data_IF_456260508390
#
_entry.id   IF_456260508390
#
_cell.length_a   1.000
_cell.length_b   1.000
_cell.length_c   1.000
_cell.angle_alpha   90.00
_cell.angle_beta   90.00
_cell.angle_gamma   90.00
#
_symmetry.space_group_name_H-M   'P 1'
#
loop_
_entity.id
_entity.type
_entity.pdbx_description
1 polymer ?
#
# COMPACT_ATOMS: atom_id res chain seq x y z
N UNK A 1 17.04 -2.86 2.60
CA UNK A 1 15.64 -1.59 2.76
C UNK A 1 15.87 0.39 2.48
N UNK A 2 16.83 0.22 3.48
CA UNK A 2 17.32 1.77 3.39
C UNK A 2 17.39 2.53 2.16
N UNK A 3 17.94 1.67 1.18
CA UNK A 3 18.29 2.52 -0.24
C UNK A 3 17.25 2.75 -0.89
N UNK A 4 16.52 1.60 -1.15
CA UNK A 4 15.45 2.12 -2.40
C UNK A 4 14.65 3.03 -2.63
N UNK A 5 13.94 3.15 -1.01
CA UNK A 5 13.35 4.31 -0.99
C UNK A 5 13.49 5.58 -0.65
N UNK A 6 15.31 5.45 -0.12
CA UNK A 6 15.95 6.91 0.09
C UNK A 6 16.16 7.42 -1.41
N UNK A 7 16.64 6.41 -2.17
CA UNK A 7 16.69 6.92 -3.56
C UNK A 7 16.05 7.44 -4.72
N UNK A 8 14.63 6.77 -4.26
CA UNK A 8 12.69 7.03 -5.10
C UNK A 8 12.95 8.49 -4.40
N UNK A 9 12.72 8.35 -3.05
CA UNK A 9 12.21 10.32 -2.57
C UNK A 9 13.37 11.06 -3.09
N UNK A 10 14.54 10.73 -3.38
CA UNK A 10 15.41 11.68 -3.79
C UNK A 10 15.33 12.22 -5.13
N UNK A 11 15.19 11.13 -6.06
CA UNK A 11 14.63 11.66 -7.35
C UNK A 11 14.25 11.45 -8.45
N UNK A 12 12.57 10.64 -7.79
CA UNK A 12 11.27 10.57 -8.49
C UNK A 12 10.76 12.16 -9.01
N UNK A 13 11.05 13.26 -8.48
CA UNK A 13 10.71 14.40 -8.28
C UNK A 13 11.50 15.11 -9.82
N UNK A 14 12.64 14.80 -9.78
CA UNK A 14 13.41 14.89 -10.38
C UNK A 14 14.02 14.94 -12.09
N UNK A 15 13.36 13.46 -12.20
CA UNK A 15 13.53 12.59 -13.19
C UNK A 15 12.47 11.56 -13.19
N UNK A 16 12.13 10.99 -14.58
CA UNK A 16 11.06 10.75 -15.15
C UNK A 16 11.45 9.06 -14.23
N UNK A 17 11.28 8.53 -13.59
CA UNK A 17 11.57 7.05 -12.52
C UNK A 17 10.62 6.28 -11.72
N UNK A 18 10.54 5.62 -11.75
CA UNK A 18 10.02 4.48 -10.40
C UNK A 18 11.17 3.70 -10.22
N UNK A 19 10.33 2.94 -9.05
CA UNK A 19 11.35 1.76 -8.23
C UNK A 19 10.71 0.48 -8.81
N UNK A 20 10.84 -0.54 -9.35
CA UNK A 20 9.99 -1.69 -9.78
C UNK A 20 9.66 -2.46 -8.79
N UNK A 21 10.78 -2.58 -7.26
CA UNK A 21 10.55 -3.48 -6.47
C UNK A 21 9.45 -3.02 -5.33
N UNK A 22 9.27 -1.69 -5.64
CA UNK A 22 8.16 -1.02 -4.61
C UNK A 22 6.60 -0.55 -5.09
N UNK A 23 6.86 0.08 -6.69
CA UNK A 23 5.81 0.51 -6.95
C UNK A 23 5.44 -0.29 -8.10
N UNK A 24 6.29 -0.98 -8.64
CA UNK A 24 5.94 -1.90 -9.84
C UNK A 24 5.20 -3.18 -9.46
N UNK A 25 5.75 -4.27 -8.23
CA UNK A 25 5.22 -4.98 -7.24
C UNK A 25 4.03 -4.90 -6.78
N UNK A 26 3.93 -3.66 -6.40
CA UNK A 26 2.51 -2.83 -5.88
C UNK A 26 1.57 -2.99 -6.96
N UNK A 27 1.79 -2.45 -8.19
CA UNK A 27 0.93 -2.38 -9.32
C UNK A 27 0.50 -3.86 -9.47
N UNK A 28 1.07 -4.40 -9.26
CA UNK A 28 0.80 -5.96 -10.08
C UNK A 28 -0.11 -6.57 -9.27
N UNK A 29 0.11 -6.18 -7.66
CA UNK A 29 -0.39 -7.35 -6.75
C UNK A 29 -1.93 -6.28 -6.49
N UNK A 30 -1.79 -5.28 -6.77
CA UNK A 30 -2.85 -4.08 -6.23
C UNK A 30 -3.74 -4.46 -7.47
N UNK A 31 -3.89 -5.14 -9.04
CA UNK A 31 -4.11 -5.75 -9.84
C UNK A 31 -5.12 -7.27 -9.35
N UNK A 32 -4.18 -7.69 -9.37
CA UNK A 32 -4.36 -9.21 -8.35
C UNK A 32 -5.85 -9.33 -7.83
N UNK A 33 -5.52 -8.82 -6.48
CA UNK A 33 -6.43 -8.39 -5.08
C UNK A 33 -8.15 -7.90 -5.81
N UNK A 34 -8.32 -6.51 -7.10
CA UNK A 34 -9.26 -6.09 -7.47
C UNK A 34 -9.64 -7.13 -8.99
N UNK A 35 -8.87 -8.10 -9.00
CA UNK A 35 -9.10 -8.93 -9.98
C UNK A 35 -9.95 -10.17 -9.37
N UNK A 36 -9.63 -10.48 -8.36
CA UNK A 36 -9.75 -11.36 -6.78
C UNK A 36 -11.49 -11.43 -6.63
N UNK A 37 -11.78 -9.52 -6.17
CA UNK A 37 -13.15 -8.91 -5.92
C UNK A 37 -14.04 -9.36 -7.25
N UNK A 38 -13.70 -9.08 -8.68
CA UNK A 38 -14.27 -9.67 -9.44
C UNK A 38 -14.22 -10.75 -9.43
N UNK A 39 -13.55 -12.02 -9.47
CA UNK A 39 -13.42 -13.26 -9.78
C UNK A 39 -14.67 -14.07 -8.79
N UNK A 40 -15.01 -12.99 -7.65
CA UNK A 40 -15.96 -13.59 -7.28
C UNK A 40 -17.41 -12.91 -6.99
N UNK A 41 -17.51 -12.61 -8.30
CA UNK A 41 -18.95 -11.45 -8.83
C UNK A 41 -19.04 -10.55 -7.98
N UNK A 42 -18.46 -9.80 -6.83
CA UNK A 42 -18.89 -8.93 -6.40
C UNK A 42 -18.03 -7.26 -7.02
N UNK A 43 -18.87 -6.60 -6.12
CA UNK A 43 -18.34 -4.78 -6.53
C UNK A 43 -17.13 -4.73 -6.10
N UNK A 44 -16.26 -3.79 -6.84
CA UNK A 44 -14.97 -3.36 -6.60
C UNK A 44 -15.23 -2.41 -4.70
N UNK A 45 -16.38 -1.77 -5.20
CA UNK A 45 -16.71 -1.31 -3.65
C UNK A 45 -16.52 -2.69 -2.53
N UNK A 46 -16.59 -3.03 -2.43
CA UNK A 46 -16.30 -4.34 -1.58
C UNK A 46 -15.43 -4.70 -1.11
N UNK A 47 -14.15 -4.17 -2.27
CA UNK A 47 -12.57 -4.15 -1.97
C UNK A 47 -12.32 -3.85 -0.35
N UNK A 48 -12.50 -2.39 -0.04
CA UNK A 48 -11.98 -1.86 1.48
C UNK A 48 -12.54 -3.24 2.45
N UNK A 49 -13.54 -3.89 2.40
CA UNK A 49 -13.94 -4.90 3.25
C UNK A 49 -13.34 -6.12 3.35
N UNK A 50 -12.26 -6.29 2.54
CA UNK A 50 -10.93 -7.10 2.34
C UNK A 50 -9.95 -7.09 3.84
N UNK A 51 -9.83 -8.06 4.58
CA UNK A 51 -8.73 -7.84 5.13
C UNK A 51 -7.59 -8.91 4.51
N UNK A 52 -6.17 -7.99 4.80
CA UNK A 52 -4.90 -8.39 3.52
C UNK A 52 -3.88 -8.04 4.74
N UNK A 53 -3.32 -9.32 4.35
CA UNK A 53 -2.09 -9.25 5.94
C UNK A 53 -1.20 -10.18 4.46
N UNK A 54 0.19 -8.45 4.92
CA UNK A 54 1.31 -8.83 3.70
C UNK A 54 2.24 -9.40 4.88
N UNK A 55 3.00 -10.35 4.52
CA UNK A 55 3.57 -11.51 5.16
C UNK A 55 5.83 -10.44 4.40
N UNK A 56 6.32 -9.74 5.66
CA UNK A 56 7.81 -9.38 5.14
C UNK A 56 7.21 -8.07 4.62
N UNK A 57 8.62 -7.39 5.64
CA UNK A 57 8.75 -5.32 6.14
C UNK A 57 9.37 -4.54 4.63
N UNK A 58 9.40 -5.61 3.86
CA UNK A 58 10.44 -5.36 2.61
C UNK A 58 9.89 -4.43 2.01
N UNK A 59 10.73 -4.03 0.93
CA UNK A 59 10.38 -2.89 0.23
C UNK A 59 9.26 -2.77 -0.57
N UNK A 60 9.22 -4.13 -0.83
CA UNK A 60 7.89 -5.13 -1.75
C UNK A 60 6.74 -5.05 -0.86
N UNK A 61 6.51 -5.67 0.11
CA UNK A 61 5.50 -5.45 1.03
C UNK A 61 5.14 -4.37 1.37
N UNK A 62 5.99 -3.08 2.00
CA UNK A 62 5.53 -1.81 2.41
C UNK A 62 4.87 -1.27 0.73
N UNK A 63 5.65 -1.34 -0.38
CA UNK A 63 4.45 -0.74 -1.41
C UNK A 63 2.96 -1.36 -1.61
N UNK A 64 3.17 -2.55 -1.51
CA UNK A 64 1.46 -3.67 -1.96
C UNK A 64 1.01 -3.36 -0.83
N UNK A 65 1.39 -3.01 0.22
CA UNK A 65 0.46 -2.33 1.83
C UNK A 65 -0.11 -1.18 1.15
N UNK A 66 1.09 0.21 1.04
CA UNK A 66 0.89 1.06 1.18
C UNK A 66 -0.30 1.08 -0.03
N UNK A 67 -0.25 0.83 -1.54
CA UNK A 67 -0.85 0.98 -2.10
C UNK A 67 -2.38 0.45 -2.25
N UNK A 68 -2.28 -0.59 -2.18
CA UNK A 68 -3.68 -1.17 -1.19
C UNK A 68 -4.45 -0.61 -0.55
N UNK A 69 -3.62 0.57 0.54
CA UNK A 69 -4.27 1.57 1.79
C UNK A 69 -4.90 2.69 0.44
N UNK A 70 -3.70 3.26 -0.23
CA UNK A 70 -4.16 3.93 -0.93
C UNK A 70 -5.62 4.17 -1.83
N UNK A 71 -5.81 2.96 -2.24
CA UNK A 71 -6.62 2.27 -3.32
C UNK A 71 -7.92 2.35 -2.65
N UNK A 72 -8.40 1.91 -1.30
CA UNK A 72 -9.47 1.61 -0.57
C UNK A 72 -9.60 3.50 -0.18
N UNK A 73 -8.34 4.11 0.48
CA UNK A 73 -8.55 5.34 0.74
C UNK A 73 -9.72 6.34 -0.40
N UNK A 74 -9.19 6.02 -1.73
CA UNK A 74 -9.47 6.63 -3.30
C UNK A 74 -10.89 6.07 -3.25
N UNK A 75 -11.52 4.72 -2.69
CA UNK A 75 -12.92 4.58 -2.92
C UNK A 75 -13.82 5.08 -2.02
N UNK A 76 -13.41 5.09 -1.02
CA UNK A 76 -14.47 5.34 0.65
C UNK A 76 -14.10 6.83 0.41
N UNK A 77 -13.19 7.28 0.45
CA UNK A 77 -13.19 8.90 0.91
C UNK A 77 -12.39 8.91 2.53
N UNK A 78 -12.34 7.44 3.08
CA UNK A 78 -12.03 7.36 4.83
C UNK A 78 -10.64 6.68 4.62
N UNK A 79 -9.72 7.31 5.49
CA UNK A 79 -8.88 6.92 6.01
C UNK A 79 -8.97 5.65 6.76
N UNK A 80 -9.94 5.72 8.01
CA UNK A 80 -10.33 5.05 9.08
C UNK A 80 -10.46 3.30 8.64
N UNK A 81 -11.19 3.24 7.40
CA UNK A 81 -11.57 1.80 6.78
C UNK A 81 -10.29 1.27 6.38
N UNK A 82 -9.53 1.66 6.32
CA UNK A 82 -7.89 1.24 5.62
C UNK A 82 -7.49 0.94 6.67
N UNK A 83 -6.89 1.19 7.95
CA UNK A 83 -6.59 1.46 9.12
C UNK A 83 -6.81 0.11 9.69
N UNK A 84 -8.23 -0.62 9.85
CA UNK A 84 -8.29 -1.40 10.31
C UNK A 84 -8.49 -3.50 9.76
N UNK A 85 -8.32 -2.89 8.29
CA UNK A 85 -8.17 -4.09 7.45
C UNK A 85 -6.83 -4.81 6.52
N UNK A 86 -6.11 -4.00 6.89
CA UNK A 86 -4.17 -3.69 6.35
C UNK A 86 -3.36 -4.34 7.15
N UNK A 87 -3.00 -5.10 7.20
CA UNK A 87 -1.45 -5.83 8.26
C UNK A 87 -0.59 -5.71 7.36
N UNK A 88 0.57 -5.92 8.29
CA UNK A 88 2.40 -6.37 7.92
C UNK A 88 2.12 -7.15 9.12
N UNK A 89 3.02 -8.52 8.88
CA UNK A 89 3.71 -9.42 9.27
C UNK A 89 5.02 -9.27 9.22
N UNK A 90 5.91 -9.43 9.89
CA UNK A 90 7.50 -9.75 9.23
C UNK A 90 8.57 -10.29 10.56
N UNK A 91 9.46 -11.04 10.19
CA UNK A 91 10.35 -11.75 11.20
C UNK A 91 10.58 -11.75 12.20
N UNK A 92 10.62 -10.55 12.85
CA UNK A 92 10.60 -9.81 14.59
C UNK A 92 9.05 -9.57 14.40
N UNK A 93 7.81 -10.32 15.44
CA UNK A 93 7.12 -10.64 15.41
C UNK A 93 6.42 -8.86 15.97
N UNK A 94 6.66 -8.21 15.27
CA UNK A 94 5.78 -7.07 15.97
C UNK A 94 4.36 -6.58 14.95
N UNK A 95 3.56 -7.61 14.98
CA UNK A 95 2.28 -6.39 14.86
C UNK A 95 2.00 -5.23 14.74
N UNK A 96 2.57 -4.81 13.36
CA UNK A 96 2.01 -3.42 13.47
C UNK A 96 0.51 -2.85 13.01
N UNK A 97 -0.82 -2.88 13.74
CA UNK A 97 -1.61 -2.20 13.84
C UNK A 97 -1.63 -1.02 13.66
N UNK A 98 -0.58 -0.41 14.68
CA UNK A 98 -0.26 0.95 15.37
C UNK A 98 0.46 1.74 14.42
N UNK A 99 1.12 1.35 13.39
CA UNK A 99 2.15 2.27 12.51
C UNK A 99 1.63 2.62 11.65
N UNK A 100 0.18 2.04 10.56
CA UNK A 100 -0.72 2.71 9.42
C UNK A 100 -1.16 3.66 10.14
N UNK A 101 -1.50 4.39 10.86
CA UNK A 101 -1.88 5.69 11.81
C UNK A 101 -1.05 6.80 11.26
N UNK A 102 0.15 6.37 11.20
CA UNK A 102 1.45 7.42 11.53
C UNK A 102 1.73 7.43 9.99
N UNK A 103 1.44 6.56 9.13
CA UNK A 103 2.10 6.32 7.75
C UNK A 103 0.91 6.20 6.73
N UNK A 104 -0.16 6.53 7.16
CA UNK A 104 -1.27 7.12 6.17
C UNK A 104 -0.65 8.70 6.13
N UNK A 105 -1.16 9.13 7.38
CA UNK A 105 -0.80 10.86 7.18
C UNK A 105 0.42 11.34 6.67
N UNK A 106 1.84 10.27 6.52
CA UNK A 106 2.94 10.68 6.22
C UNK A 106 2.64 10.19 4.38
N UNK A 107 1.95 9.35 3.68
CA UNK A 107 1.75 9.01 2.65
C UNK A 107 0.79 10.29 2.04
N UNK A 108 -0.28 10.93 2.60
CA UNK A 108 -0.67 11.84 2.42
C UNK A 108 0.00 12.91 2.36
N UNK A 109 0.73 13.39 2.84
CA UNK A 109 2.27 14.72 3.10
C UNK A 109 2.95 14.06 1.49
N UNK A 110 3.37 12.90 1.28
CA UNK A 110 4.34 12.68 0.15
C UNK A 110 3.66 12.59 -1.13
N UNK A 111 2.30 12.08 -1.71
CA UNK A 111 1.79 12.01 -2.13
C UNK A 111 0.57 12.84 -3.04
N UNK A 112 0.28 13.54 -2.25
CA UNK A 112 -0.44 14.95 -2.54
C UNK A 112 -0.47 15.73 -4.13
N UNK A 113 0.36 15.10 -4.82
CA UNK A 113 1.15 15.95 -6.44
C UNK A 113 0.95 14.99 -6.87
N UNK A 114 -0.44 14.57 -7.15
CA UNK A 114 -0.52 13.76 -8.51
C UNK A 114 -2.60 13.91 -8.26
#
# INVERSE_FOLDING_TARGET
>A
MKWAFKTLKRYQERFCMFNDDVQGTAGVALAGFLGTVRAQGRSLDDFPNYKIVVVGAGSAGLGVLSMAVQAVVRMTGNADTAAQNFFLLDKDVQFCTSFLAFFILFVQSLFMFF
#
